data_IF_544129559047
#
_entry.id   IF_544129559047
#
_cell.length_a   1.000
_cell.length_b   1.000
_cell.length_c   1.000
_cell.angle_alpha   90.00
_cell.angle_beta   90.00
_cell.angle_gamma   90.00
#
_symmetry.space_group_name_H-M   'P 1'
#
loop_
_entity.id
_entity.type
_entity.pdbx_description
1 polymer ?
#
# COMPACT_ATOMS: atom_id res chain seq x y z
N UNK A 1 -18.46 0.72 -2.29
CA UNK A 1 -17.20 0.35 -1.87
C UNK A 1 -17.18 0.07 0.18
N UNK A 2 -17.48 -1.00 0.65
CA UNK A 2 -17.44 -0.91 2.36
C UNK A 2 -15.98 -0.76 2.97
N UNK A 3 -15.77 -0.48 3.45
CA UNK A 3 -14.11 -0.32 4.72
C UNK A 3 -13.32 1.05 4.43
N UNK A 4 -12.30 0.48 4.34
CA UNK A 4 -10.79 1.30 3.98
C UNK A 4 -10.59 0.91 2.69
N UNK A 5 -10.36 1.72 2.03
CA UNK A 5 -9.34 2.13 0.73
C UNK A 5 -8.01 1.35 0.98
N UNK A 6 -7.80 0.06 0.48
CA UNK A 6 -6.34 0.01 0.59
C UNK A 6 -5.30 0.65 -0.15
N UNK A 7 -5.91 1.34 -1.02
CA UNK A 7 -4.99 2.06 -1.39
C UNK A 7 -4.59 2.95 -0.60
N UNK A 8 -5.08 3.91 -0.36
CA UNK A 8 -5.13 4.84 0.41
C UNK A 8 -4.59 4.39 1.69
N UNK A 9 -4.70 3.47 2.36
CA UNK A 9 -4.40 2.86 3.51
C UNK A 9 -2.47 2.84 3.32
N UNK A 10 -2.58 2.39 2.31
CA UNK A 10 -0.66 1.75 1.95
C UNK A 10 -0.02 3.84 1.68
N UNK A 11 -0.93 4.70 1.35
CA UNK A 11 0.12 5.67 1.30
C UNK A 11 -0.10 6.55 2.61
N UNK A 12 -1.21 6.39 2.93
CA UNK A 12 -1.03 7.24 4.82
C UNK A 12 0.91 6.77 5.31
N UNK A 13 0.66 5.69 5.67
CA UNK A 13 2.27 5.91 6.59
C UNK A 13 3.49 6.43 6.06
N UNK A 14 3.40 7.10 4.56
CA UNK A 14 4.84 8.22 4.17
C UNK A 14 4.99 9.33 4.29
N UNK A 15 4.02 9.98 4.95
CA UNK A 15 4.07 11.39 5.26
C UNK A 15 4.29 11.03 6.54
N UNK A 16 3.86 9.75 7.25
CA UNK A 16 4.13 10.29 8.55
C UNK A 16 5.59 9.48 8.69
N UNK A 17 6.11 8.95 8.26
CA UNK A 17 7.78 8.78 8.52
C UNK A 17 8.15 9.52 8.15
N UNK A 18 7.90 10.36 7.02
CA UNK A 18 8.58 11.72 6.55
C UNK A 18 8.80 12.76 7.63
N UNK A 19 7.56 12.62 8.36
CA UNK A 19 7.26 14.13 9.76
C UNK A 19 8.34 13.29 11.02
N UNK A 20 8.22 12.36 11.16
CA UNK A 20 8.60 11.39 12.19
C UNK A 20 10.51 11.55 11.62
N UNK A 21 10.88 11.27 10.63
CA UNK A 21 12.03 11.95 10.31
C UNK A 21 12.63 13.21 10.15
N UNK A 22 11.76 14.04 9.94
CA UNK A 22 11.66 15.85 10.10
C UNK A 22 12.08 15.94 11.42
N UNK A 23 11.32 15.34 12.36
CA UNK A 23 11.15 15.43 13.78
C UNK A 23 12.41 15.24 14.81
N UNK A 24 12.72 14.14 14.40
CA UNK A 24 14.08 13.79 15.08
C UNK A 24 15.04 14.79 14.19
N UNK A 25 15.44 15.20 13.04
CA UNK A 25 16.18 15.88 12.31
C UNK A 25 16.31 17.75 13.48
N UNK A 26 14.93 17.80 13.50
CA UNK A 26 15.05 19.42 14.25
C UNK A 26 14.92 19.39 15.55
N UNK A 27 14.29 18.05 16.27
CA UNK A 27 14.09 18.74 17.88
C UNK A 27 15.27 18.20 18.28
N UNK A 28 16.20 17.35 17.81
CA UNK A 28 17.31 16.62 18.70
C UNK A 28 16.80 15.69 19.65
N UNK A 29 15.71 15.63 20.31
CA UNK A 29 14.80 14.82 21.25
C UNK A 29 13.98 13.93 20.15
N UNK A 30 14.37 12.56 20.94
CA UNK A 30 13.54 11.28 20.74
C UNK A 30 12.59 10.90 21.25
N UNK A 31 12.21 11.49 22.30
CA UNK A 31 10.87 11.31 22.86
C UNK A 31 9.69 11.77 22.28
N UNK A 32 9.83 13.07 21.39
CA UNK A 32 8.98 13.46 20.78
C UNK A 32 8.33 12.61 19.44
N UNK A 33 9.55 11.82 18.37
CA UNK A 33 8.91 11.07 17.73
C UNK A 33 8.53 9.82 18.05
N UNK A 34 9.01 9.45 19.41
CA UNK A 34 8.51 8.56 19.93
C UNK A 34 6.73 8.08 20.16
N UNK A 35 6.97 9.75 20.88
CA UNK A 35 5.51 9.70 21.01
C UNK A 35 4.26 10.21 19.94
N UNK A 36 4.95 10.56 18.66
CA UNK A 36 4.29 10.45 17.51
C UNK A 36 4.12 8.96 16.87
N UNK A 37 4.94 8.32 16.77
CA UNK A 37 4.76 6.80 16.20
C UNK A 37 4.00 6.51 16.99
N UNK A 38 3.76 6.20 18.56
CA UNK A 38 2.60 5.67 19.51
C UNK A 38 1.90 6.40 19.10
N UNK A 39 1.07 7.41 19.40
CA UNK A 39 0.04 8.10 18.83
C UNK A 39 -0.32 7.99 18.21
N UNK A 40 -0.30 7.89 16.63
CA UNK A 40 -0.50 7.45 15.48
C UNK A 40 -0.72 5.87 15.20
N UNK A 41 -0.06 4.64 15.91
CA UNK A 41 0.07 3.68 16.03
C UNK A 41 -1.54 3.60 16.89
N UNK A 42 -1.85 4.01 17.82
CA UNK A 42 -3.09 3.88 18.21
C UNK A 42 -4.33 4.62 17.26
N UNK A 43 -3.87 5.55 17.12
CA UNK A 43 -5.11 5.98 15.93
C UNK A 43 -5.47 5.20 14.95
N UNK A 44 -4.28 4.53 14.67
CA UNK A 44 -4.69 3.14 13.13
C UNK A 44 -5.34 2.38 13.49
N UNK A 45 -4.99 2.02 15.03
CA UNK A 45 -5.69 0.78 15.51
C UNK A 45 -7.14 0.63 15.76
N UNK A 46 -7.66 1.82 16.11
CA UNK A 46 -8.73 2.64 16.51
C UNK A 46 -9.75 2.43 15.26
N UNK A 47 -9.04 3.15 14.06
CA UNK A 47 -9.91 3.07 12.83
C UNK A 47 -9.76 2.12 12.32
N UNK A 48 -8.73 0.65 12.03
CA UNK A 48 -9.07 -0.59 11.75
C UNK A 48 -10.19 -1.12 12.56
N UNK A 49 -10.45 -1.09 13.88
CA UNK A 49 -11.07 -1.87 14.91
C UNK A 49 -12.97 -1.25 14.17
N UNK A 50 -12.75 -0.35 14.40
CA UNK A 50 -14.54 0.22 13.61
C UNK A 50 -13.86 -0.07 12.56
N UNK A 51 -13.84 0.03 11.35
CA UNK A 51 -13.81 -0.41 9.46
C UNK A 51 -13.67 -1.93 10.18
N UNK A 52 -13.61 -2.89 10.83
CA UNK A 52 -13.31 -4.11 10.98
C UNK A 52 -15.02 -4.68 11.66
N UNK A 53 -15.40 -3.80 12.39
CA UNK A 53 -16.53 -3.84 12.94
C UNK A 53 -17.72 -3.70 11.82
N UNK A 54 -17.67 -2.78 11.07
CA UNK A 54 -18.25 -2.32 9.65
C UNK A 54 -18.48 -3.30 8.99
N UNK A 55 -17.16 -3.72 8.29
CA UNK A 55 -17.04 -4.93 7.99
C UNK A 55 -18.35 -5.98 8.00
N UNK A 56 -17.53 -6.33 9.11
CA UNK A 56 -18.14 -7.70 9.81
C UNK A 56 -19.92 -7.76 9.39
N UNK A 57 -20.61 -6.06 9.79
CA UNK A 57 -22.19 -6.33 9.80
C UNK A 57 -22.72 -6.11 7.73
N UNK A 58 -21.48 -6.64 7.24
CA UNK A 58 -22.00 -6.55 5.84
C UNK A 58 -22.14 -8.21 4.91
N UNK A 59 -23.11 -7.91 4.43
CA UNK A 59 -23.45 -9.75 4.31
C UNK A 59 -22.47 -9.95 2.54
N UNK A 60 -21.52 -10.94 2.82
CA UNK A 60 -20.68 -11.08 1.93
C UNK A 60 -21.21 -12.55 1.05
N UNK A 61 -22.31 -13.09 1.41
CA UNK A 61 -22.49 -14.23 1.09
C UNK A 61 -21.96 -15.39 1.10
N UNK A 62 -21.84 -16.47 0.84
CA UNK A 62 -21.07 -17.66 1.11
C UNK A 62 -19.72 -17.40 0.34
N UNK A 63 -18.40 -18.20 1.31
CA UNK A 63 -16.71 -17.73 0.46
C UNK A 63 -16.71 -18.89 -0.46
N UNK A 64 -15.99 -18.35 -1.20
CA UNK A 64 -15.77 -19.31 -2.50
C UNK A 64 -14.23 -20.12 -2.87
N UNK A 65 -13.31 -18.76 -2.57
CA UNK A 65 -12.03 -18.92 -2.64
C UNK A 65 -11.07 -18.06 -2.10
N UNK A 66 -9.87 -18.14 -2.01
CA UNK A 66 -8.55 -17.44 -1.94
C UNK A 66 -7.79 -17.00 -2.64
N UNK A 67 -7.42 -16.08 -3.29
CA UNK A 67 -6.54 -15.59 -4.70
C UNK A 67 -5.78 -14.52 -4.08
N UNK A 68 -4.40 -14.67 -4.62
CA UNK A 68 -3.14 -13.41 -4.72
C UNK A 68 -3.38 -12.55 -5.71
N UNK A 69 -4.30 -11.18 -5.29
CA UNK A 69 -3.66 -10.38 -6.73
C UNK A 69 -2.22 -10.05 -6.16
N UNK A 70 -1.82 -9.29 -7.67
CA UNK A 70 -0.65 -8.46 -7.97
C UNK A 70 -1.02 -7.79 -8.17
N UNK A 71 -0.67 -6.11 -7.41
CA UNK A 71 -0.82 -4.36 -7.67
C UNK A 71 0.33 -4.00 -7.64
N UNK A 72 0.24 -3.28 -9.39
CA UNK A 72 1.62 -2.18 -9.79
C UNK A 72 2.86 -3.24 -10.19
N UNK A 73 3.28 -2.33 -10.86
CA UNK A 73 3.93 -3.08 -12.54
C UNK A 73 5.49 -3.16 -11.54
N UNK A 74 6.39 -4.22 -12.57
CA UNK A 74 7.59 -4.39 -12.64
C UNK A 74 8.73 -3.20 -13.03
N UNK A 75 8.04 -2.91 -13.81
CA UNK A 75 8.70 -1.56 -14.35
C UNK A 75 8.77 -0.42 -13.31
N UNK A 76 7.96 0.28 -12.94
CA UNK A 76 8.19 1.04 -12.09
C UNK A 76 8.95 0.77 -10.49
N UNK A 77 8.70 -0.77 -10.61
CA UNK A 77 9.79 -1.04 -9.30
C UNK A 77 10.98 -1.32 -9.45
N UNK A 78 11.84 -1.80 -10.77
CA UNK A 78 12.62 -1.05 -11.44
C UNK A 78 13.27 0.18 -11.51
N UNK A 79 12.63 1.02 -12.11
CA UNK A 79 12.80 2.29 -11.94
C UNK A 79 13.07 3.20 -10.41
N UNK A 80 12.55 2.43 -9.59
CA UNK A 80 12.56 3.23 -8.39
C UNK A 80 14.22 2.82 -7.86
N UNK A 81 14.50 1.22 -8.13
CA UNK A 81 15.52 1.04 -7.68
C UNK A 81 16.89 1.66 -8.37
N UNK A 82 16.67 1.89 -9.84
CA UNK A 82 17.95 2.24 -10.46
C UNK A 82 17.67 4.13 -9.53
N UNK A 83 16.66 4.82 -9.80
CA UNK A 83 17.01 5.88 -8.58
C UNK A 83 17.70 5.86 -7.46
N UNK A 84 17.06 4.75 -6.40
CA UNK A 84 17.66 4.87 -5.61
C UNK A 84 19.32 4.57 -5.59
N UNK A 85 19.85 4.10 -7.05
CA UNK A 85 21.37 3.98 -6.71
C UNK A 85 22.08 5.23 -7.33
N UNK A 86 21.68 6.06 -7.83
CA UNK A 86 21.69 7.35 -8.56
C UNK A 86 22.53 8.09 -7.46
N UNK A 87 21.30 8.37 -6.63
CA UNK A 87 21.06 8.84 -5.54
C UNK A 87 22.74 8.45 -4.53
N UNK A 88 22.42 7.37 -4.15
CA UNK A 88 23.57 6.50 -3.63
C UNK A 88 25.17 7.09 -4.16
N UNK A 89 25.16 7.04 -5.37
CA UNK A 89 26.36 7.38 -5.73
C UNK A 89 26.76 8.67 -5.83
N UNK A 90 25.65 9.39 -6.03
CA UNK A 90 26.13 11.17 -5.95
C UNK A 90 26.04 11.44 -4.85
N UNK A 91 25.74 11.36 -3.80
CA UNK A 91 25.99 10.87 -2.28
C UNK A 91 27.44 10.53 -1.78
N UNK A 92 27.86 9.18 -2.02
CA UNK A 92 29.55 8.88 -2.11
C UNK A 92 30.11 9.80 -2.65
N UNK A 93 30.03 10.11 -3.74
CA UNK A 93 30.98 10.84 -4.72
C UNK A 93 31.07 12.54 -4.72
N UNK A 94 30.41 13.38 -4.37
CA UNK A 94 30.53 14.41 -3.34
C UNK A 94 30.43 14.61 -2.04
N UNK A 95 30.67 13.90 -1.24
CA UNK A 95 31.07 14.11 0.52
C UNK A 95 30.26 14.91 0.57
N UNK A 96 28.62 14.94 0.01
CA UNK A 96 27.53 15.91 0.30
C UNK A 96 27.95 16.26 1.89
N UNK A 97 27.77 17.41 2.61
CA UNK A 97 27.49 18.02 4.07
C UNK A 97 25.96 17.84 4.37
N UNK A 98 25.23 17.47 3.18
CA UNK A 98 23.62 17.13 3.42
C UNK A 98 23.15 15.87 3.17
N UNK A 99 24.81 14.82 3.86
CA UNK A 99 24.38 13.10 2.84
C UNK A 99 22.78 12.45 4.28
N UNK A 100 22.59 13.13 5.30
CA UNK A 100 21.38 12.75 6.07
C UNK A 100 20.21 13.70 5.20
N UNK A 101 20.18 14.81 4.05
CA UNK A 101 18.94 14.49 3.57
C UNK A 101 19.09 13.69 2.20
N UNK A 102 20.02 13.04 1.97
CA UNK A 102 20.36 12.36 0.67
C UNK A 102 19.83 10.66 1.18
N UNK A 103 20.14 10.68 2.26
CA UNK A 103 19.78 9.60 2.72
C UNK A 103 18.00 9.08 3.25
N UNK A 104 17.81 10.58 3.87
CA UNK A 104 16.35 10.59 3.35
C UNK A 104 15.36 10.31 2.55
N UNK A 105 15.80 11.17 1.09
CA UNK A 105 15.56 10.54 -0.28
C UNK A 105 15.52 9.60 -0.54
N UNK A 106 16.75 8.75 -0.32
CA UNK A 106 16.87 7.09 -0.43
C UNK A 106 15.79 6.50 0.12
N UNK A 107 15.64 6.69 1.35
CA UNK A 107 14.92 6.00 1.90
C UNK A 107 13.16 6.00 1.97
N UNK A 108 12.96 7.13 1.42
CA UNK A 108 11.24 7.58 1.06
C UNK A 108 10.90 6.69 -0.34
N UNK A 109 12.29 6.83 -1.37
CA UNK A 109 11.96 6.31 -2.56
C UNK A 109 12.09 5.16 -2.61
N UNK A 110 12.53 3.97 -1.23
CA UNK A 110 12.37 2.79 -1.14
C UNK A 110 11.39 2.30 -0.46
N UNK A 111 10.72 3.34 0.16
CA UNK A 111 9.40 2.88 0.32
C UNK A 111 8.31 3.29 -0.39
N UNK A 112 8.17 4.01 -1.38
CA UNK A 112 7.10 4.25 -2.35
C UNK A 112 7.64 2.97 -3.30
N UNK A 113 8.85 3.02 -3.63
CA UNK A 113 8.95 1.66 -4.45
C UNK A 113 8.35 0.05 -3.70
N UNK A 114 8.16 -0.03 -2.20
CA UNK A 114 7.84 -1.09 -2.02
C UNK A 114 6.70 -1.32 -2.03
N UNK A 115 5.75 -0.09 -1.88
CA UNK A 115 4.27 0.19 -2.14
C UNK A 115 3.95 -0.20 -3.69
N UNK A 116 5.00 -0.23 -4.83
CA UNK A 116 4.13 -0.25 -6.18
C UNK A 116 4.35 -1.66 -6.74
N UNK A 117 5.22 -2.85 -5.37
CA UNK A 117 4.53 -3.91 -6.07
C UNK A 117 4.41 -5.04 -4.73
N UNK A 118 3.16 -4.82 -5.10
CA UNK A 118 2.33 -5.82 -3.72
C UNK A 118 1.42 -6.89 -4.12
N UNK A 119 1.51 -7.93 -3.56
CA UNK A 119 0.90 -9.06 -3.34
C UNK A 119 -0.41 -8.96 -2.65
N UNK A 120 -1.50 -8.72 -2.90
CA UNK A 120 -2.82 -8.67 -1.94
C UNK A 120 -3.56 -9.38 -1.56
N UNK A 121 -3.52 -9.96 -0.64
CA UNK A 121 -4.82 -11.03 -0.48
C UNK A 121 -6.49 -11.02 -0.83
N UNK A 122 -6.76 -11.78 -1.77
CA UNK A 122 -8.08 -11.49 -1.50
C UNK A 122 -9.02 -12.88 -1.57
N UNK A 123 -10.05 -12.39 -0.91
CA UNK A 123 -11.01 -13.57 -0.72
C UNK A 123 -12.38 -13.41 -1.41
N UNK A 124 -13.05 -14.23 -2.19
CA UNK A 124 -13.61 -14.17 -2.98
C UNK A 124 -14.94 -14.36 -2.38
N UNK A 125 -16.18 -13.75 -2.13
CA UNK A 125 -17.15 -14.53 -2.31
C UNK A 125 -18.22 -14.38 -2.73
N UNK A 126 -19.59 -14.58 -2.65
CA UNK A 126 -20.90 -14.62 -3.71
C UNK A 126 -20.93 -13.21 -3.99
N UNK A 127 -20.92 -12.42 -3.08
CA UNK A 127 -21.91 -11.00 -3.18
C UNK A 127 -20.94 -10.06 -3.92
N UNK A 128 -19.36 -10.14 -3.46
CA UNK A 128 -18.18 -9.23 -3.79
C UNK A 128 -17.11 -10.31 -3.94
N UNK A 129 -15.84 -9.32 -3.15
CA UNK A 129 -14.49 -9.46 -2.84
C UNK A 129 -13.94 -8.86 -1.78
N UNK A 130 -13.19 -9.60 -1.10
CA UNK A 130 -13.04 -8.95 0.33
C UNK A 130 -11.40 -8.87 0.17
N UNK A 131 -10.71 -7.14 0.18
CA UNK A 131 -9.25 -7.25 -0.16
C UNK A 131 -8.68 -7.12 0.97
N UNK A 132 -7.46 -7.78 1.42
CA UNK A 132 -6.63 -7.88 2.75
C UNK A 132 -7.40 -7.93 3.96
N UNK A 133 -9.12 -8.35 4.30
CA UNK A 133 -9.78 -7.99 5.15
C UNK A 133 -10.13 -6.28 5.11
N UNK A 134 -9.83 -5.84 4.78
CA UNK A 134 -9.74 -4.08 5.30
C UNK A 134 -10.89 -3.66 4.40
N UNK A 135 -11.41 -4.34 2.82
CA UNK A 135 -12.23 -3.66 2.02
C UNK A 135 -12.79 -4.50 1.33
N UNK A 136 -14.25 -4.52 1.45
CA UNK A 136 -15.56 -5.16 0.71
C UNK A 136 -15.76 -4.66 -0.44
N UNK A 137 -15.67 -5.07 -1.74
CA UNK A 137 -16.37 -4.83 -2.70
C UNK A 137 -16.79 -5.17 -3.79
N UNK A 138 -18.04 -4.91 -3.77
CA UNK A 138 -19.53 -5.70 -4.44
C UNK A 138 -18.87 -5.76 -6.00
N UNK A 139 -19.37 -7.03 -6.68
CA UNK A 139 -19.69 -7.36 -8.02
C UNK A 139 -19.89 -5.93 -9.01
N UNK A 140 -21.05 -5.48 -8.59
CA UNK A 140 -21.68 -3.96 -9.54
C UNK A 140 -20.20 -3.05 -9.31
N UNK A 141 -19.14 -2.98 -8.32
CA UNK A 141 -17.80 -1.56 -8.04
C UNK A 141 -16.70 -2.15 -8.94
N UNK A 142 -17.26 -3.42 -10.09
CA UNK A 142 -15.79 -4.31 -9.85
C UNK A 142 -16.06 -4.61 -11.45
N UNK A 143 -14.98 -3.65 -12.34
CA UNK A 143 -15.03 -3.92 -13.72
C UNK A 143 -14.18 -5.26 -13.99
N UNK A 144 -14.82 -6.71 -14.46
CA UNK A 144 -13.79 -7.49 -14.73
C UNK A 144 -13.31 -7.43 -16.52
N UNK A 145 -12.39 -7.69 -16.60
CA UNK A 145 -11.85 -7.88 -18.01
C UNK A 145 -10.74 -9.14 -17.46
N UNK A 146 -11.21 -10.52 -18.53
CA UNK A 146 -10.60 -11.68 -18.65
C UNK A 146 -9.48 -11.86 -19.85
N UNK A 147 -8.34 -11.80 -19.53
CA UNK A 147 -7.35 -12.32 -20.68
C UNK A 147 -7.13 -13.62 -20.81
N UNK A 148 -8.22 -14.17 -21.86
CA UNK A 148 -7.95 -15.82 -22.06
C UNK A 148 -6.64 -16.38 -22.33
N UNK A 149 -6.13 -15.56 -23.41
CA UNK A 149 -4.61 -16.05 -23.67
C UNK A 149 -3.82 -16.13 -22.79
N UNK A 150 -3.97 -15.83 -21.32
CA UNK A 150 -2.74 -15.43 -20.46
C UNK A 150 -3.48 -15.54 -19.56
N UNK A 151 -4.82 -16.42 -19.16
CA UNK A 151 -5.03 -17.25 -18.34
C UNK A 151 -5.01 -16.13 -16.73
N UNK A 152 -5.39 -14.91 -17.10
CA UNK A 152 -5.20 -13.64 -16.34
C UNK A 152 -6.60 -13.04 -15.97
N UNK A 153 -7.21 -12.69 -14.63
CA UNK A 153 -8.21 -11.81 -14.48
C UNK A 153 -7.78 -10.65 -13.59
N UNK A 154 -8.15 -9.46 -14.81
CA UNK A 154 -7.31 -8.23 -14.30
C UNK A 154 -9.10 -7.19 -13.41
N UNK A 155 -8.73 -7.21 -12.36
CA UNK A 155 -9.70 -6.36 -11.64
C UNK A 155 -9.92 -4.85 -11.42
N UNK A 156 -10.85 -4.05 -12.18
CA UNK A 156 -10.78 -2.51 -11.99
C UNK A 156 -11.85 -2.29 -11.16
N UNK A 157 -11.29 -1.54 -9.76
CA UNK A 157 -12.57 -1.35 -8.86
C UNK A 157 -12.85 -0.05 -8.59
N UNK A 158 -13.86 0.39 -9.02
CA UNK A 158 -14.26 1.91 -8.80
C UNK A 158 -13.59 2.70 -7.83
N UNK A 159 -13.05 3.69 -8.06
CA UNK A 159 -12.29 4.50 -7.22
C UNK A 159 -11.14 4.04 -6.78
N UNK A 160 -10.48 2.98 -7.36
CA UNK A 160 -9.12 2.49 -7.11
C UNK A 160 -8.35 3.32 -8.26
N UNK A 161 -7.57 3.62 -8.53
CA UNK A 161 -6.51 3.93 -9.84
C UNK A 161 -6.26 2.71 -10.34
N UNK A 162 -5.51 1.97 -9.29
CA UNK A 162 -4.40 0.55 -9.82
C UNK A 162 -5.41 -0.50 -10.05
N UNK A 163 -5.45 -1.14 -10.89
CA UNK A 163 -5.18 -2.19 -11.55
C UNK A 163 -4.94 -3.54 -10.81
N UNK A 164 -5.74 -4.78 -10.18
CA UNK A 164 -5.47 -5.65 -9.16
C UNK A 164 -5.38 -7.00 -10.94
N UNK A 165 -4.29 -7.81 -10.63
CA UNK A 165 -4.14 -8.58 -11.60
C UNK A 165 -4.05 -10.10 -11.09
N UNK A 166 -4.47 -11.34 -11.38
CA UNK A 166 -4.84 -12.52 -10.59
C UNK A 166 -4.30 -13.60 -11.84
N UNK A 167 -3.77 -14.07 -11.37
CA UNK A 167 -3.11 -15.30 -12.08
C UNK A 167 -4.20 -16.48 -12.47
N UNK A 168 -5.34 -16.13 -12.30
CA UNK A 168 -6.28 -17.27 -12.45
C UNK A 168 -7.63 -16.54 -13.32
N UNK A 169 -8.42 -17.76 -13.35
CA UNK A 169 -9.88 -16.78 -13.97
C UNK A 169 -10.37 -17.23 -13.01
N UNK A 170 -11.33 -16.34 -12.51
CA UNK A 170 -11.99 -16.18 -11.43
C UNK A 170 -13.85 -16.20 -12.10
#
# INVERSE_FOLDING_TARGET
>A
MRGINPFYFYIVPIPLIIFIIVSITIFKSIFLPISIVFGSLLVITLILMHNQKKLLKVDKGTFKKEVKGKMGSWIYFIFGLVLILIFTYVAYFFRVPYANYLMFLILATGLVISELHRTLHIKIYEKGILIEGMAFCSWEEIEKVVDENKNITILKIKGIPKKITINEII
#
